data_IF_555936671422
#
_entry.id   IF_555936671422
#
_cell.length_a   1.000
_cell.length_b   1.000
_cell.length_c   1.000
_cell.angle_alpha   90.00
_cell.angle_beta   90.00
_cell.angle_gamma   90.00
#
_symmetry.space_group_name_H-M   'P 1'
#
loop_
_entity.id
_entity.type
_entity.pdbx_description
1 polymer ?
#
# COMPACT_ATOMS: atom_id res chain seq x y z
N UNK A 1 -1.20 -6.07 1.13
CA UNK A 1 -1.90 -4.98 1.02
C UNK A 1 -1.70 -3.70 3.08
N UNK A 2 -2.04 -4.12 3.77
CA UNK A 2 -2.11 -3.42 5.04
C UNK A 2 -0.78 -3.39 5.31
N UNK A 3 0.50 -3.81 4.60
CA UNK A 3 1.64 -4.04 5.00
C UNK A 3 2.30 -2.36 4.20
N UNK A 4 1.97 -2.57 2.33
CA UNK A 4 2.30 -1.94 1.71
C UNK A 4 1.52 -0.03 2.22
N UNK A 5 0.58 0.01 2.57
CA UNK A 5 -0.12 1.17 3.09
C UNK A 5 0.23 1.44 4.36
N UNK A 6 0.88 1.04 5.31
CA UNK A 6 1.52 1.46 6.69
C UNK A 6 2.93 2.22 5.85
N UNK A 7 3.50 1.16 4.95
CA UNK A 7 4.79 1.63 4.64
C UNK A 7 5.17 3.08 4.04
N UNK A 8 4.28 3.51 2.65
CA UNK A 8 3.76 4.63 2.15
C UNK A 8 3.35 5.56 3.16
N UNK A 9 2.09 5.29 3.89
CA UNK A 9 1.40 6.17 4.76
C UNK A 9 2.33 6.80 6.40
N UNK A 10 3.30 5.84 6.50
CA UNK A 10 4.13 6.61 7.62
C UNK A 10 5.71 6.93 6.89
N UNK A 11 6.16 6.86 5.56
CA UNK A 11 7.18 7.31 4.62
C UNK A 11 7.34 9.37 5.46
N UNK A 12 8.44 9.28 5.41
CA UNK A 12 9.10 10.81 5.25
C UNK A 12 8.41 11.34 4.14
N UNK A 13 8.13 11.07 3.27
CA UNK A 13 7.13 12.10 2.04
C UNK A 13 6.08 12.33 1.78
N UNK A 14 6.03 12.55 1.03
CA UNK A 14 3.97 13.69 0.87
C UNK A 14 3.03 11.93 -0.19
N UNK A 15 2.30 11.33 0.87
CA UNK A 15 1.70 9.69 0.56
C UNK A 15 1.08 10.38 -0.53
N UNK A 16 0.95 9.74 -1.78
CA UNK A 16 -0.44 9.91 -2.61
C UNK A 16 -1.79 8.44 -3.00
N UNK A 17 -2.33 8.41 -2.52
CA UNK A 17 -3.20 7.28 -2.76
C UNK A 17 -4.04 7.36 -3.82
N UNK A 18 -4.46 5.87 -4.68
CA UNK A 18 -4.92 6.12 -6.03
C UNK A 18 -6.43 5.54 -5.30
N UNK A 19 -8.12 6.26 -6.27
CA UNK A 19 -9.01 6.08 -5.83
C UNK A 19 -9.41 4.96 -5.53
N UNK A 20 -10.28 4.28 -4.21
CA UNK A 20 -10.08 3.00 -4.16
C UNK A 20 -8.97 2.08 -3.29
N UNK A 21 -8.19 2.79 -3.07
CA UNK A 21 -7.00 2.12 -2.83
C UNK A 21 -7.26 1.53 -1.51
N UNK A 22 -7.92 2.63 -0.65
CA UNK A 22 -7.71 2.61 0.81
C UNK A 22 -8.89 1.80 1.39
N UNK A 23 -9.59 1.29 0.31
CA UNK A 23 -10.51 0.02 0.77
C UNK A 23 -10.44 -1.31 -0.17
N UNK A 24 -9.01 -1.19 -1.00
CA UNK A 24 -8.97 -2.25 -1.73
C UNK A 24 -9.60 -2.95 -2.92
N UNK A 25 -10.54 -1.47 -3.55
CA UNK A 25 -11.44 -1.38 -4.37
C UNK A 25 -11.15 -2.95 -6.09
N UNK A 26 -12.05 -3.81 -6.02
CA UNK A 26 -12.22 -4.49 -6.58
C UNK A 26 -11.72 -4.42 -8.34
N UNK A 27 -12.43 -3.04 -8.54
CA UNK A 27 -12.50 -2.56 -10.01
C UNK A 27 -11.52 -2.19 -10.38
N UNK A 28 -11.04 -2.44 -12.08
CA UNK A 28 -9.60 -2.02 -12.61
C UNK A 28 -9.96 -0.72 -12.61
N UNK A 29 -8.62 0.11 -13.07
CA UNK A 29 -8.45 0.86 -13.33
C UNK A 29 -8.00 0.88 -14.46
N UNK A 30 -8.82 1.13 -16.14
CA UNK A 30 -8.66 0.98 -17.02
C UNK A 30 -8.58 1.94 -17.82
N UNK A 31 -7.65 2.23 -19.28
CA UNK A 31 -7.62 3.09 -20.14
C UNK A 31 -8.67 2.91 -21.00
N UNK A 32 -9.16 4.47 -20.85
CA UNK A 32 -10.71 4.20 -21.61
C UNK A 32 -10.55 6.25 -21.96
N UNK A 33 -11.20 6.28 -23.68
CA UNK A 33 -11.17 7.65 -24.23
C UNK A 33 -12.80 7.85 -24.78
N UNK A 34 -13.11 8.51 -25.41
CA UNK A 34 -13.81 9.20 -26.08
C UNK A 34 -14.08 9.96 -27.14
N UNK A 35 -13.28 9.41 -28.53
CA UNK A 35 -12.88 10.42 -29.65
C UNK A 35 -14.13 9.98 -30.52
N UNK A 36 -14.66 11.26 -30.81
CA UNK A 36 -15.61 11.38 -31.73
C UNK A 36 -15.04 10.76 -33.23
N UNK A 37 -13.79 11.34 -33.47
CA UNK A 37 -13.01 10.81 -35.01
C UNK A 37 -13.16 9.48 -35.12
N UNK A 38 -13.64 8.45 -35.55
CA UNK A 38 -13.30 6.80 -35.85
C UNK A 38 -11.68 6.69 -36.31
N UNK A 39 -11.28 7.43 -37.14
CA UNK A 39 -10.42 7.37 -37.72
C UNK A 39 -8.73 7.20 -36.59
N UNK A 40 -9.41 8.84 -35.48
CA UNK A 40 -8.25 8.54 -34.20
C UNK A 40 -8.90 7.09 -33.11
N UNK A 41 -9.52 7.15 -32.79
CA UNK A 41 -10.39 5.95 -32.48
C UNK A 41 -9.25 4.53 -32.88
N UNK A 42 -9.53 4.31 -34.04
CA UNK A 42 -8.88 3.20 -34.32
C UNK A 42 -7.64 3.17 -34.40
N UNK A 43 -7.06 4.07 -34.18
CA UNK A 43 -5.29 4.78 -34.31
C UNK A 43 -5.03 4.35 -32.78
N UNK A 44 -5.70 4.91 -31.53
CA UNK A 44 -5.63 4.49 -30.15
C UNK A 44 -5.83 2.89 -30.05
N UNK A 45 -6.64 2.33 -30.47
CA UNK A 45 -7.34 0.82 -30.39
C UNK A 45 -5.99 0.43 -30.82
N UNK A 46 -5.28 0.05 -32.03
CA UNK A 46 -4.48 -0.21 -32.52
C UNK A 46 -2.64 0.00 -31.94
N UNK A 47 -2.66 1.20 -31.29
CA UNK A 47 -1.65 1.73 -30.40
C UNK A 47 -1.61 1.14 -29.14
N UNK A 48 -2.44 0.88 -28.43
CA UNK A 48 -2.69 0.46 -27.12
C UNK A 48 -2.60 -1.27 -27.25
N UNK A 49 -3.24 -1.70 -28.15
CA UNK A 49 -2.89 -3.43 -28.29
C UNK A 49 -1.24 -3.60 -28.71
N UNK A 50 -0.79 -2.91 -29.52
CA UNK A 50 0.81 -2.82 -29.81
C UNK A 50 1.46 -2.73 -28.70
N UNK A 51 0.99 -1.79 -27.92
CA UNK A 51 1.70 -1.36 -26.56
C UNK A 51 1.89 -2.48 -25.75
N UNK A 52 1.00 -3.35 -25.38
CA UNK A 52 0.58 -4.33 -24.37
C UNK A 52 0.94 -5.73 -24.74
N UNK A 53 1.39 -5.99 -26.37
CA UNK A 53 2.11 -7.22 -27.02
C UNK A 53 3.45 -7.11 -26.52
N UNK A 54 3.93 -5.73 -26.00
CA UNK A 54 5.28 -5.52 -25.41
C UNK A 54 5.46 -6.33 -24.17
N UNK A 55 4.05 -6.26 -23.11
CA UNK A 55 4.00 -6.50 -21.93
C UNK A 55 3.59 -8.17 -21.55
N UNK A 56 3.82 -9.18 -22.86
CA UNK A 56 2.91 -10.34 -22.83
C UNK A 56 1.77 -10.64 -22.71
N UNK A 57 0.83 -9.19 -23.29
CA UNK A 57 -0.97 -9.35 -22.74
C UNK A 57 -1.02 -10.20 -24.56
N UNK A 58 -2.20 -11.22 -24.53
CA UNK A 58 -2.39 -11.09 -25.27
C UNK A 58 -3.97 -10.12 -25.87
N UNK A 59 -3.17 -9.91 -27.58
CA UNK A 59 -4.26 -8.79 -27.99
C UNK A 59 -6.20 -8.55 -27.43
N UNK A 60 -6.41 -9.70 -27.87
CA UNK A 60 -7.88 -10.17 -27.15
C UNK A 60 -8.65 -9.61 -25.38
N UNK A 61 -7.11 -9.61 -24.73
CA UNK A 61 -7.33 -9.16 -23.40
C UNK A 61 -7.12 -7.62 -23.20
N UNK A 62 -7.07 -6.78 -24.19
CA UNK A 62 -6.47 -5.17 -23.63
C UNK A 62 -7.92 -5.03 -24.17
N UNK A 63 -8.68 -4.08 -22.83
CA UNK A 63 -9.80 -3.66 -23.29
C UNK A 63 -9.76 -2.25 -24.45
N UNK A 64 -11.04 -2.58 -25.01
CA UNK A 64 -11.19 -1.25 -25.93
C UNK A 64 -11.20 -0.25 -25.11
N UNK A 65 -10.48 0.83 -25.16
CA UNK A 65 -10.58 2.26 -25.20
C UNK A 65 -11.74 2.87 -24.88
N UNK A 66 -12.67 2.82 -26.32
CA UNK A 66 -13.84 3.34 -26.57
C UNK A 66 -15.25 2.55 -26.57
N UNK A 67 -15.02 0.90 -25.72
CA UNK A 67 -16.34 0.58 -25.22
C UNK A 67 -16.65 0.86 -23.87
N UNK A 68 -18.04 1.72 -24.04
CA UNK A 68 -18.55 2.15 -22.99
C UNK A 68 -18.44 1.08 -21.67
N UNK A 69 -18.45 -0.34 -22.08
CA UNK A 69 -18.02 -1.26 -20.92
C UNK A 69 -16.88 -0.92 -20.21
N UNK A 70 -15.70 -0.43 -20.62
CA UNK A 70 -14.34 0.20 -20.53
C UNK A 70 -14.36 1.10 -19.24
N UNK A 71 -15.29 1.94 -19.42
CA UNK A 71 -15.08 3.36 -18.43
C UNK A 71 -15.95 2.37 -17.01
N UNK A 72 -17.13 2.05 -17.30
CA UNK A 72 -17.87 1.16 -16.67
C UNK A 72 -17.76 0.06 -15.73
N UNK A 73 -16.50 -0.85 -16.33
CA UNK A 73 -16.05 -1.72 -15.32
C UNK A 73 -15.11 -0.72 -14.11
N UNK A 74 -14.59 0.66 -14.54
CA UNK A 74 -13.71 1.10 -14.07
C UNK A 74 -14.06 2.21 -12.99
N UNK A 75 -14.95 2.32 -13.16
CA UNK A 75 -16.37 2.70 -11.86
C UNK A 75 -16.21 2.73 -10.48
N UNK A 76 -15.80 2.65 -9.66
CA UNK A 76 -15.67 2.28 -8.56
C UNK A 76 -17.19 1.56 -7.72
N UNK A 77 -17.23 0.56 -7.20
CA UNK A 77 -18.30 0.34 -6.69
C UNK A 77 -18.51 1.05 -5.09
N UNK A 78 -19.43 1.57 -4.85
CA UNK A 78 -19.05 1.98 -3.55
C UNK A 78 -20.29 1.45 -2.65
N UNK A 79 -20.58 0.44 -2.83
CA UNK A 79 -21.17 -0.73 -2.12
C UNK A 79 -19.96 -1.34 -1.28
N UNK A 80 -18.70 -1.55 -2.07
CA UNK A 80 -17.71 -2.18 -1.03
C UNK A 80 -16.95 -1.89 0.33
N UNK A 81 -17.12 -0.64 0.37
CA UNK A 81 -16.49 -0.47 1.69
C UNK A 81 -17.18 -0.59 2.87
N UNK A 82 -18.45 -1.07 2.80
CA UNK A 82 -19.57 -1.73 3.96
C UNK A 82 -19.43 -2.70 4.17
N UNK A 83 -18.68 -4.04 3.58
CA UNK A 83 -17.96 -5.26 3.29
C UNK A 83 -17.13 -5.37 3.65
N UNK A 84 -16.62 -7.04 4.45
CA UNK A 84 -15.22 -7.12 4.42
C UNK A 84 -14.88 -8.12 3.20
N UNK A 85 -13.41 -7.86 2.54
CA UNK A 85 -12.61 -6.94 3.48
C UNK A 85 -11.87 -5.57 3.24
N UNK A 86 -13.09 -5.03 2.51
CA UNK A 86 -12.90 -3.72 2.19
C UNK A 86 -13.12 -2.77 3.23
N UNK A 87 -13.86 -2.94 4.37
CA UNK A 87 -14.23 -2.44 5.38
C UNK A 87 -13.08 -2.45 6.74
N UNK A 88 -12.09 -3.38 6.69
CA UNK A 88 -11.39 -3.52 7.53
C UNK A 88 -9.88 -2.67 6.83
N UNK A 89 -9.86 -2.67 5.97
CA UNK A 89 -9.15 -2.59 5.36
C UNK A 89 -8.87 -0.59 5.08
N UNK A 90 -10.14 -0.08 4.89
CA UNK A 90 -10.77 1.50 5.12
C UNK A 90 -10.16 1.61 6.48
N UNK A 91 -10.43 0.68 7.75
CA UNK A 91 -10.41 1.23 8.87
C UNK A 91 -9.21 1.47 8.68
N UNK A 92 -8.37 0.42 8.87
CA UNK A 92 -7.33 0.50 8.71
C UNK A 92 -5.86 1.86 8.23
N UNK A 93 -6.53 2.23 6.77
CA UNK A 93 -5.38 3.41 6.46
C UNK A 93 -6.72 4.90 7.07
N UNK A 94 -7.22 4.74 7.63
CA UNK A 94 -7.84 5.96 8.62
C UNK A 94 -7.10 5.69 9.95
N UNK A 95 -6.71 4.65 10.24
CA UNK A 95 -5.98 4.52 11.58
C UNK A 95 -4.43 5.08 12.08
N UNK A 96 -3.69 4.49 10.33
CA UNK A 96 -2.75 5.28 10.01
C UNK A 96 -2.83 6.98 9.63
N UNK A 97 -3.47 7.45 8.72
CA UNK A 97 -3.30 8.81 9.03
C UNK A 97 -3.94 9.27 9.94
N UNK A 98 -4.82 9.13 10.77
CA UNK A 98 -4.50 9.57 11.94
C UNK A 98 -3.44 9.12 13.28
N UNK A 99 -2.61 8.27 12.96
CA UNK A 99 -1.41 7.88 13.57
C UNK A 99 -0.17 9.23 13.09
N UNK A 100 -0.29 9.22 12.00
CA UNK A 100 0.41 9.63 11.05
C UNK A 100 0.07 11.49 11.73
N UNK A 101 -0.85 11.66 11.91
CA UNK A 101 -1.49 13.36 11.91
C UNK A 101 -1.33 13.23 13.87
N UNK A 102 -1.32 12.40 14.50
CA UNK A 102 -0.82 12.56 15.67
C UNK A 102 0.38 12.37 16.62
N UNK A 103 1.47 11.86 15.52
CA UNK A 103 2.87 11.51 16.30
C UNK A 103 3.62 12.36 15.43
N UNK A 104 4.28 13.85 15.65
CA UNK A 104 5.05 14.45 14.98
C UNK A 104 6.64 13.83 14.34
N UNK A 105 6.95 12.20 14.91
CA UNK A 105 7.80 11.84 14.08
C UNK A 105 7.20 11.27 13.01
N UNK A 106 6.00 10.87 12.52
CA UNK A 106 5.17 10.31 11.39
C UNK A 106 5.32 11.29 10.54
N UNK A 107 4.49 12.66 10.87
CA UNK A 107 4.23 13.52 10.12
C UNK A 107 5.68 14.70 9.67
N UNK A 108 6.83 14.45 10.26
CA UNK A 108 7.73 15.13 9.68
C UNK A 108 8.46 14.52 8.44
N UNK A 109 9.15 15.62 7.59
CA UNK A 109 9.54 15.33 6.22
C UNK A 109 11.27 15.33 6.61
N UNK A 110 11.97 15.36 7.96
CA UNK A 110 13.28 15.43 8.15
C UNK A 110 13.77 14.21 7.91
N UNK A 111 14.72 14.03 6.62
CA UNK A 111 14.89 12.37 6.32
C UNK A 111 16.38 12.34 7.23
N UNK A 112 17.23 12.80 7.57
CA UNK A 112 18.16 13.02 8.38
C UNK A 112 17.74 11.97 10.07
N UNK A 113 16.53 11.96 10.03
CA UNK A 113 16.01 11.29 11.59
C UNK A 113 15.73 10.04 11.20
N UNK A 114 15.81 9.81 9.65
CA UNK A 114 15.45 8.31 8.79
C UNK A 114 16.34 7.36 9.20
N UNK A 115 16.02 6.21 9.93
CA UNK A 115 17.16 5.06 9.84
C UNK A 115 16.32 3.52 9.20
N UNK A 116 17.09 3.24 8.47
CA UNK A 116 16.53 1.80 7.98
C UNK A 116 17.62 0.71 7.84
N UNK A 117 17.14 -0.48 8.36
CA UNK A 117 17.51 -1.64 8.20
C UNK A 117 16.51 -2.85 7.75
N UNK A 118 17.02 -3.71 7.33
CA UNK A 118 16.33 -4.11 6.14
C UNK A 118 17.40 -6.36 5.81
N UNK A 119 16.82 -7.01 5.78
CA UNK A 119 16.80 -8.40 5.19
C UNK A 119 16.04 -8.86 3.92
N UNK A 120 16.50 -8.70 2.30
CA UNK A 120 16.42 -9.38 1.71
C UNK A 120 15.96 -10.82 1.68
N UNK A 121 17.03 -10.98 2.31
CA UNK A 121 17.28 -12.95 2.36
C UNK A 121 15.78 -13.02 3.05
N UNK A 122 16.13 -12.83 4.35
CA UNK A 122 14.65 -12.83 5.38
C UNK A 122 13.66 -11.63 5.67
N UNK A 123 13.50 -11.53 4.40
CA UNK A 123 12.22 -10.32 3.89
C UNK A 123 11.66 -9.37 5.12
N UNK A 124 12.64 -8.71 5.50
CA UNK A 124 11.70 -7.99 6.59
C UNK A 124 12.83 -6.55 6.63
N UNK A 125 11.71 -5.69 6.92
CA UNK A 125 11.90 -3.74 6.76
C UNK A 125 12.20 -3.42 8.03
N UNK A 126 12.75 -2.56 8.55
CA UNK A 126 12.89 -1.66 10.49
C UNK A 126 12.19 -0.08 9.30
N UNK A 127 11.57 0.52 10.05
CA UNK A 127 11.70 2.17 9.50
C UNK A 127 11.89 3.06 10.66
N UNK A 128 12.55 3.44 10.80
CA UNK A 128 13.07 4.35 12.55
C UNK A 128 12.80 5.70 11.84
N UNK A 129 12.15 6.99 12.97
CA UNK A 129 11.95 7.52 12.72
C UNK A 129 11.77 8.69 14.17
N UNK A 130 13.36 8.82 14.58
CA UNK A 130 13.44 9.18 15.77
C UNK A 130 12.87 8.10 16.98
N UNK A 131 12.06 7.99 17.79
CA UNK A 131 11.11 7.57 18.83
C UNK A 131 10.15 6.74 18.62
N UNK A 132 9.97 6.58 17.12
CA UNK A 132 8.96 5.70 16.34
C UNK A 132 9.59 4.48 14.98
N UNK A 133 9.38 3.52 15.27
CA UNK A 133 9.70 2.26 14.18
C UNK A 133 8.30 2.12 13.79
N UNK A 134 8.28 2.02 12.22
CA UNK A 134 7.78 1.00 11.76
C UNK A 134 8.28 -0.55 11.02
N UNK A 135 7.99 -1.30 11.71
CA UNK A 135 8.70 -2.63 11.24
C UNK A 135 7.38 -3.85 10.64
N UNK A 136 8.40 -3.96 9.67
CA UNK A 136 7.43 -4.81 8.46
C UNK A 136 8.08 -6.17 8.11
N UNK A 137 6.94 -7.27 8.83
CA UNK A 137 7.85 -8.87 8.16
C UNK A 137 7.06 -9.25 6.99
N UNK A 138 7.65 -8.95 5.46
CA UNK A 138 7.28 -9.61 4.16
C UNK A 138 7.28 -11.08 3.88
N UNK A 139 8.00 -12.05 5.17
CA UNK A 139 8.01 -13.11 4.65
C UNK A 139 7.03 -13.70 5.19
N UNK A 140 6.58 -15.02 4.61
CA UNK A 140 5.39 -16.00 4.81
C UNK A 140 5.33 -16.71 6.59
N UNK A 141 6.15 -16.64 7.15
CA UNK A 141 5.96 -17.06 8.59
C UNK A 141 6.31 -16.09 9.05
N UNK A 142 6.08 -16.21 10.86
CA UNK A 142 6.33 -15.32 12.11
C UNK A 142 8.08 -15.29 11.86
N UNK A 143 8.32 -14.13 12.33
CA UNK A 143 9.89 -13.22 12.50
C UNK A 143 9.65 -12.45 13.59
N UNK A 144 10.85 -12.04 14.37
CA UNK A 144 11.36 -10.86 15.04
C UNK A 144 12.23 -10.58 14.35
N UNK A 145 11.96 -9.22 14.84
CA UNK A 145 12.89 -7.70 13.24
C UNK A 145 13.29 -6.80 14.49
N UNK A 146 14.79 -7.08 14.02
CA UNK A 146 15.47 -5.75 15.06
C UNK A 146 14.95 -4.24 15.06
N UNK A 147 15.23 -4.17 16.00
CA UNK A 147 15.12 -1.84 16.37
C UNK A 147 16.08 -1.09 16.64
N UNK A 148 16.35 -0.72 16.80
CA UNK A 148 17.46 0.57 17.13
C UNK A 148 17.42 0.71 18.88
N UNK A 149 16.46 0.67 19.54
CA UNK A 149 16.58 0.67 20.99
C UNK A 149 14.90 -0.41 21.40
N UNK A 150 15.14 -0.31 22.70
CA UNK A 150 13.84 -1.76 23.47
C UNK A 150 12.52 -0.62 23.00
N UNK A 151 11.63 -1.52 21.89
CA UNK A 151 10.53 -1.66 21.84
C UNK A 151 9.48 -1.42 23.12
N UNK A 152 9.00 -0.43 23.41
CA UNK A 152 8.65 0.17 24.33
C UNK A 152 6.75 -0.61 24.56
N UNK A 153 6.63 -0.19 22.92
CA UNK A 153 4.57 -0.05 22.79
C UNK A 153 4.24 -0.24 21.61
N UNK A 154 3.55 -1.34 20.95
CA UNK A 154 2.45 -1.19 20.06
C UNK A 154 1.67 0.08 19.96
N UNK A 155 1.94 0.82 19.05
CA UNK A 155 1.12 2.05 18.90
C UNK A 155 0.03 1.56 17.94
N UNK A 156 0.32 0.96 16.33
CA UNK A 156 -0.57 0.39 15.82
C UNK A 156 0.21 -0.85 14.73
N UNK A 157 -0.79 -1.78 14.97
CA UNK A 157 -0.28 -3.33 14.01
C UNK A 157 -1.57 -3.79 13.26
N UNK A 158 -1.29 -4.64 12.44
CA UNK A 158 -2.22 -4.77 11.02
C UNK A 158 -2.93 -6.05 11.61
N UNK A 159 -2.01 -7.12 12.60
CA UNK A 159 -2.51 -8.32 12.59
C UNK A 159 -2.46 -8.43 14.23
N UNK A 160 -3.33 -9.34 14.72
CA UNK A 160 -2.72 -9.39 16.43
C UNK A 160 -1.51 -10.38 16.64
N UNK A 161 -1.08 -10.28 16.99
CA UNK A 161 0.14 -11.30 18.07
C UNK A 161 1.23 -10.40 17.99
N UNK A 162 1.66 -9.13 17.47
CA UNK A 162 2.67 -8.32 17.25
C UNK A 162 2.81 -7.99 18.46
N UNK A 163 4.03 -8.05 19.00
CA UNK A 163 4.57 -8.18 20.63
C UNK A 163 5.48 -7.36 20.49
N UNK A 164 6.07 -6.26 21.39
CA UNK A 164 7.19 -5.27 21.64
C UNK A 164 8.18 -6.27 22.05
N UNK A 165 9.59 -6.14 21.87
CA UNK A 165 10.52 -6.99 22.84
C UNK A 165 11.97 -6.29 23.15
N UNK A 166 12.62 -6.20 23.72
CA UNK A 166 14.16 -5.68 23.73
C UNK A 166 15.33 -6.13 22.69
N UNK A 167 15.08 -4.61 22.11
CA UNK A 167 15.60 -4.72 20.67
C UNK A 167 14.71 -5.25 19.45
N UNK A 168 14.06 -5.92 20.02
CA UNK A 168 13.11 -6.21 18.88
C UNK A 168 11.68 -6.35 18.45
N UNK A 169 10.81 -6.23 17.62
CA UNK A 169 9.61 -6.85 17.15
C UNK A 169 9.05 -8.01 17.08
N UNK A 170 8.14 -8.96 17.70
CA UNK A 170 7.78 -10.20 17.11
C UNK A 170 6.32 -9.84 16.04
N UNK A 171 6.78 -10.23 14.93
CA UNK A 171 5.45 -10.21 13.83
C UNK A 171 4.97 -11.23 13.17
N UNK A 172 3.94 -11.68 13.45
CA UNK A 172 2.99 -12.33 12.51
C UNK A 172 3.55 -12.40 10.79
N UNK A 173 3.29 -13.74 10.21
CA UNK A 173 3.65 -13.58 8.93
C UNK A 173 3.07 -12.74 8.26
N UNK A 174 3.48 -11.38 6.40
CA UNK A 174 3.04 -10.75 6.31
C UNK A 174 2.38 -9.57 6.79
N UNK A 175 2.91 -8.99 8.31
CA UNK A 175 2.49 -8.04 9.50
C UNK A 175 3.18 -6.95 9.19
N UNK A 176 3.03 -5.76 9.81
CA UNK A 176 3.23 -4.63 9.93
C UNK A 176 2.93 -3.88 11.47
N UNK A 177 4.01 -3.67 12.25
CA UNK A 177 3.13 -2.66 12.89
C UNK A 177 4.43 -1.63 13.45
N UNK A 178 3.47 -0.39 13.82
CA UNK A 178 4.52 0.82 14.26
C UNK A 178 4.69 0.85 15.83
N UNK A 179 5.90 1.00 16.24
CA UNK A 179 6.19 1.04 17.78
C UNK A 179 7.06 2.04 18.13
N UNK A 180 6.78 2.21 19.22
CA UNK A 180 7.54 3.54 20.03
C UNK A 180 9.11 2.94 20.67
N UNK A 181 9.88 3.67 20.08
CA UNK A 181 11.21 2.85 20.71
C UNK A 181 11.97 4.18 21.91
N UNK A 182 12.40 3.62 23.18
CA UNK A 182 12.92 3.95 24.12
C UNK A 182 14.64 4.65 23.65
#
# INVERSE_FOLDING_TARGET
LRVAAALVLTAPFTPMLFMGEEWGASTPWQYFADHGDERLAEQVRAGRRSEFAGFGWRPENVPDPQDPATVARSTLDWSEPAREPHHGLLAWHRELIALRRSVPELASGRLEAVEVTCSAEDRWLAVGRGRVAVVANLAAHPQQVPVHGPAARILLASEDGCAPGDRQVQLPAESVAIVRVR
#
